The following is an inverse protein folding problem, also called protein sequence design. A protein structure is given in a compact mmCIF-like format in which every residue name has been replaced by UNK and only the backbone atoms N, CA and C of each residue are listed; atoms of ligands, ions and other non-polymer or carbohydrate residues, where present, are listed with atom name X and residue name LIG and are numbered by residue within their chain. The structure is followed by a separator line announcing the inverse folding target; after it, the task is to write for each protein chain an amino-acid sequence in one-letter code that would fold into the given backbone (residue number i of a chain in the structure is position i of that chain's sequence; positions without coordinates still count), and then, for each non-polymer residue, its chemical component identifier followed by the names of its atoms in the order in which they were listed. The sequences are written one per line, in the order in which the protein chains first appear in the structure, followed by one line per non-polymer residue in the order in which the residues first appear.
data_IF_035479105587
#
_entry.id   IF_035479105587
#
_cell.length_a   1.000
_cell.length_b   1.000
_cell.length_c   1.000
_cell.angle_alpha   90.00
_cell.angle_beta   90.00
_cell.angle_gamma   90.00
#
_symmetry.space_group_name_H-M   'P 1'
#
loop_
_entity.id
_entity.type
_entity.pdbx_description
1 polymer ?
#
# COMPACT_ATOMS: atom_id res chain seq x y z
N UNK A 1 30.43 -5.16 -17.05
CA UNK A 1 29.62 -6.03 -16.07
C UNK A 1 28.38 -6.52 -16.57
N UNK A 2 28.04 -7.73 -17.70
CA UNK A 2 26.48 -8.20 -18.11
C UNK A 2 25.40 -8.62 -16.99
N UNK A 3 26.17 -8.68 -16.01
CA UNK A 3 25.03 -9.42 -14.99
C UNK A 3 23.86 -8.31 -14.22
N UNK A 4 23.95 -7.34 -14.00
CA UNK A 4 23.22 -5.85 -13.72
C UNK A 4 21.69 -5.99 -14.39
N UNK A 5 22.02 -6.71 -15.75
CA UNK A 5 20.41 -6.86 -16.25
C UNK A 5 19.68 -7.64 -16.13
N UNK A 6 19.80 -8.80 -15.56
CA UNK A 6 19.40 -9.66 -15.42
C UNK A 6 18.50 -9.82 -13.48
N UNK A 7 18.57 -8.75 -12.59
CA UNK A 7 18.43 -8.49 -11.18
C UNK A 7 16.99 -8.79 -11.40
N UNK A 8 16.65 -9.56 -10.65
CA UNK A 8 15.34 -10.03 -9.66
C UNK A 8 14.89 -8.45 -9.24
N UNK A 9 15.72 -7.69 -8.71
CA UNK A 9 15.26 -6.16 -8.28
C UNK A 9 14.40 -5.39 -9.51
N UNK A 10 14.94 -5.42 -10.43
CA UNK A 10 14.50 -5.17 -11.47
C UNK A 10 13.03 -5.31 -12.00
N UNK A 11 12.09 -6.53 -11.67
CA UNK A 11 11.24 -7.17 -12.00
C UNK A 11 9.99 -6.51 -10.46
N UNK A 12 10.22 -5.83 -9.67
CA UNK A 12 9.57 -5.42 -8.12
C UNK A 12 8.09 -4.76 -8.77
N UNK A 13 8.30 -3.68 -9.97
CA UNK A 13 7.15 -2.94 -10.64
C UNK A 13 6.33 -4.01 -11.10
N UNK A 14 6.49 -5.14 -11.97
CA UNK A 14 6.23 -6.08 -12.42
C UNK A 14 5.01 -7.37 -11.23
N UNK A 15 6.00 -7.84 -10.34
CA UNK A 15 5.48 -8.62 -9.41
C UNK A 15 4.41 -7.86 -8.39
N UNK A 16 4.55 -6.42 -8.20
CA UNK A 16 3.44 -5.42 -7.75
C UNK A 16 2.19 -5.33 -8.88
N UNK A 17 2.13 -5.32 -9.82
CA UNK A 17 1.32 -5.22 -10.82
C UNK A 17 0.52 -6.77 -10.52
N UNK A 18 1.43 -7.51 -10.54
CA UNK A 18 0.58 -9.52 -10.82
C UNK A 18 -0.52 -9.49 -9.06
N UNK A 19 0.54 -8.98 -8.28
CA UNK A 19 -0.20 -8.63 -6.75
C UNK A 19 -1.15 -7.98 -6.78
N UNK A 20 -1.68 -6.77 -7.02
CA UNK A 20 -2.68 -6.07 -7.19
C UNK A 20 -3.59 -6.36 -8.23
N UNK A 21 -3.49 -7.15 -9.18
CA UNK A 21 -4.57 -8.04 -9.88
C UNK A 21 -5.46 -9.05 -9.03
N UNK A 22 -4.24 -9.22 -8.07
CA UNK A 22 -4.94 -10.97 -7.39
C UNK A 22 -6.08 -9.61 -6.33
N UNK A 23 -5.53 -8.68 -5.84
CA UNK A 23 -5.74 -7.78 -5.09
C UNK A 23 -7.63 -7.10 -5.62
N UNK A 24 -7.48 -6.54 -6.47
CA UNK A 24 -8.28 -5.69 -7.07
C UNK A 24 -9.27 -7.60 -7.55
N UNK A 25 -9.56 -8.71 -8.09
CA UNK A 25 -10.19 -9.67 -8.06
C UNK A 25 -10.55 -9.84 -6.72
N UNK A 26 -9.91 -10.53 -6.30
CA UNK A 26 -10.20 -10.43 -4.72
C UNK A 26 -11.18 -9.68 -3.80
N UNK A 27 -10.72 -8.66 -4.16
CA UNK A 27 -11.76 -7.11 -3.62
C UNK A 27 -12.91 -7.30 -4.36
N UNK A 28 -13.25 -7.15 -5.53
CA UNK A 28 -14.59 -7.36 -6.11
C UNK A 28 -15.11 -8.88 -5.61
N UNK A 29 -14.56 -9.77 -5.94
CA UNK A 29 -15.40 -10.85 -5.06
C UNK A 29 -15.89 -10.85 -3.82
N UNK A 30 -15.13 -10.24 -2.80
CA UNK A 30 -15.64 -9.66 -1.18
C UNK A 30 -16.78 -8.71 -1.32
N UNK A 31 -16.54 -7.65 -2.36
CA UNK A 31 -17.50 -6.73 -2.10
C UNK A 31 -18.66 -7.35 -2.48
N UNK A 32 -19.00 -8.14 -3.28
CA UNK A 32 -20.21 -8.87 -3.89
C UNK A 32 -21.23 -9.26 -2.59
N UNK A 33 -20.60 -10.01 -1.57
CA UNK A 33 -21.00 -10.86 -0.44
C UNK A 33 -20.79 -9.62 0.53
N UNK A 34 -20.05 -8.14 0.93
CA UNK A 34 -19.93 -7.37 2.05
C UNK A 34 -21.33 -7.05 2.26
N UNK A 35 -22.21 -6.69 3.35
CA UNK A 35 -23.18 -6.37 3.36
C UNK A 35 -22.75 -5.04 4.83
N UNK A 36 -22.61 -4.07 4.75
CA UNK A 36 -22.89 -2.74 5.70
C UNK A 36 -24.50 -2.57 6.70
N UNK A 37 -25.19 -3.75 6.53
CA UNK A 37 -26.46 -3.51 7.17
C UNK A 37 -26.27 -4.20 8.21
N UNK A 38 -26.09 -3.70 9.19
CA UNK A 38 -26.29 -4.40 10.62
C UNK A 38 -27.25 -4.48 11.18
N UNK A 39 -27.48 -5.49 10.89
CA UNK A 39 -28.64 -6.39 11.79
C UNK A 39 -27.91 -6.53 13.44
N UNK A 40 -27.83 -6.65 14.32
CA UNK A 40 -27.32 -6.72 15.59
C UNK A 40 -26.86 -7.83 16.06
N UNK A 41 -26.58 -8.81 14.76
CA UNK A 41 -26.05 -10.27 14.99
C UNK A 41 -25.12 -10.70 14.26
N UNK A 42 -25.18 -9.75 13.25
CA UNK A 42 -23.59 -10.66 12.34
C UNK A 42 -22.47 -9.36 11.80
N UNK A 43 -21.82 -9.60 12.11
CA UNK A 43 -20.18 -9.27 11.66
C UNK A 43 -20.43 -9.07 10.09
N UNK A 44 -19.98 -8.52 8.89
CA UNK A 44 -20.18 -8.59 7.96
C UNK A 44 -18.99 -9.48 7.09
N UNK A 45 -18.11 -9.28 7.59
CA UNK A 45 -16.84 -10.39 7.55
C UNK A 45 -16.77 -11.77 8.00
N UNK A 46 -17.84 -11.65 9.45
CA UNK A 46 -18.01 -13.36 9.94
C UNK A 46 -18.85 -14.13 8.91
N UNK A 47 -20.06 -12.90 8.87
CA UNK A 47 -20.32 -13.94 7.70
C UNK A 47 -20.40 -14.25 6.30
N UNK A 48 -18.95 -13.33 5.63
CA UNK A 48 -18.03 -13.98 4.51
C UNK A 48 -17.84 -15.55 4.63
N UNK A 49 -16.76 -15.56 6.34
CA UNK A 49 -16.09 -16.41 6.40
C UNK A 49 -17.37 -17.77 6.94
N UNK A 50 -18.02 -17.59 7.00
CA UNK A 50 -18.99 -18.40 7.61
C UNK A 50 -20.13 -19.20 6.53
N UNK A 51 -20.25 -18.19 6.10
CA UNK A 51 -21.94 -18.47 5.22
C UNK A 51 -21.63 -18.43 3.66
N UNK A 52 -20.46 -17.73 3.54
CA UNK A 52 -19.88 -17.73 1.70
C UNK A 52 -19.12 -18.97 1.47
N UNK A 53 -19.24 -19.85 0.28
CA UNK A 53 -18.71 -20.53 0.08
C UNK A 53 -17.39 -20.87 -0.26
N UNK A 54 -16.29 -20.96 0.23
CA UNK A 54 -14.73 -20.50 -0.03
C UNK A 54 -14.46 -18.89 0.67
N UNK A 55 -15.67 -18.10 0.91
CA UNK A 55 -15.21 -16.84 1.50
C UNK A 55 -14.17 -16.60 2.20
N UNK A 56 -13.76 -17.23 3.05
CA UNK A 56 -12.76 -17.18 4.08
C UNK A 56 -11.52 -17.28 3.07
N UNK A 57 -11.54 -18.04 2.25
CA UNK A 57 -10.33 -18.35 1.39
C UNK A 57 -10.08 -16.94 0.35
N UNK A 58 -11.32 -16.21 0.00
CA UNK A 58 -10.80 -15.00 -0.73
C UNK A 58 -10.50 -13.79 0.56
N UNK A 59 -11.11 -13.83 1.61
CA UNK A 59 -10.85 -12.59 2.59
C UNK A 59 -9.21 -13.10 2.85
N UNK A 60 -8.68 -14.47 3.68
CA UNK A 60 -7.17 -14.41 3.44
C UNK A 60 -6.69 -14.06 2.63
N UNK A 61 -6.44 -14.52 1.39
CA UNK A 61 -6.44 -14.27 0.08
C UNK A 61 -5.81 -12.93 -0.15
N UNK A 62 -7.43 -12.25 -0.11
CA UNK A 62 -6.54 -10.40 0.04
C UNK A 62 -5.99 -9.46 1.26
N UNK A 63 -5.94 -10.76 2.33
CA UNK A 63 -5.41 -9.44 3.48
C UNK A 63 -3.86 -10.20 3.46
N UNK A 64 -3.62 -11.49 3.14
CA UNK A 64 -2.15 -11.88 2.90
C UNK A 64 -1.48 -10.51 2.03
N UNK A 65 -2.19 -10.76 0.29
CA UNK A 65 -1.99 -9.79 -0.68
C UNK A 65 -1.48 -8.58 -0.43
N UNK A 66 -3.16 -7.82 0.52
CA UNK A 66 -2.67 -6.75 0.99
C UNK A 66 -1.34 -6.25 1.36
N UNK A 67 -0.45 -7.12 2.59
CA UNK A 67 0.82 -6.99 3.42
C UNK A 67 1.77 -7.12 2.67
N UNK A 68 1.48 -8.12 0.97
CA UNK A 68 2.82 -8.40 0.04
C UNK A 68 2.94 -7.42 -0.84
N UNK A 69 1.41 -6.73 -1.36
CA UNK A 69 1.81 -5.68 -2.19
C UNK A 69 2.20 -4.38 -1.51
N UNK A 70 1.97 -3.88 -0.29
CA UNK A 70 3.03 -2.95 0.30
C UNK A 70 3.72 -3.21 0.21
N UNK A 71 5.02 -4.28 0.54
CA UNK A 71 5.86 -4.89 0.98
C UNK A 71 6.81 -4.78 -0.56
N UNK A 72 6.16 -4.81 -1.90
CA UNK A 72 6.64 -4.97 -2.96
C UNK A 72 6.77 -3.63 -3.40
N UNK A 73 5.82 -3.11 -3.24
CA UNK A 73 5.36 -1.53 -3.48
C UNK A 73 6.82 -0.62 -2.35
N UNK A 74 7.24 -0.95 -1.58
CA UNK A 74 8.00 -0.35 -1.12
C UNK A 74 9.60 -0.54 -1.09
N UNK A 75 9.36 -1.88 -1.82
CA UNK A 75 11.03 -2.34 -2.03
C UNK A 75 10.79 -1.64 -3.41
N UNK A 76 10.08 -1.19 -4.53
CA UNK A 76 9.89 -0.93 -6.01
C UNK A 76 10.33 0.75 -5.84
N UNK A 77 10.07 1.29 -4.44
CA UNK A 77 10.22 2.77 -4.03
C UNK A 77 12.16 2.74 -3.71
N UNK A 78 12.02 1.78 -2.71
CA UNK A 78 13.51 1.81 -2.93
C UNK A 78 14.51 1.58 -3.54
N UNK A 79 13.90 0.76 -4.34
CA UNK A 79 14.53 0.51 -5.59
C UNK A 79 15.10 1.92 -6.67
N UNK A 80 13.83 2.84 -7.08
CA UNK A 80 14.04 3.96 -7.63
C UNK A 80 14.71 5.17 -6.81
N UNK A 81 14.74 4.91 -5.27
CA UNK A 81 15.60 5.82 -4.87
C UNK A 81 16.98 5.75 -5.10
N UNK A 82 17.46 4.13 -5.07
CA UNK A 82 18.82 3.60 -5.18
C UNK A 82 19.27 4.26 -6.52
N UNK A 83 18.08 3.70 -7.56
CA UNK A 83 18.74 4.29 -9.30
C UNK A 83 18.95 5.76 -9.19
N UNK A 84 18.04 6.39 -8.36
CA UNK A 84 18.04 8.14 -8.84
C UNK A 84 19.31 8.63 -8.11
N UNK A 85 19.63 7.97 -7.37
CA UNK A 85 20.89 8.63 -6.57
C UNK A 85 22.25 8.22 -7.51
N UNK A 86 22.00 7.77 -8.64
CA UNK A 86 23.30 7.68 -9.57
C UNK A 86 23.52 8.40 -10.57
N UNK A 87 21.79 8.73 -11.08
CA UNK A 87 21.29 9.64 -12.40
C UNK A 87 21.53 10.83 -11.65
N UNK A 88 22.56 11.38 -13.13
CA UNK A 88 22.98 13.05 -12.71
C UNK A 88 22.16 14.52 -13.37
N UNK A 89 21.38 13.59 -14.50
CA UNK A 89 20.14 14.12 -14.94
C UNK A 89 19.03 13.63 -15.21
N UNK A 90 17.83 14.53 -14.63
CA UNK A 90 16.27 14.20 -15.06
C UNK A 90 15.66 14.92 -15.87
N UNK A 91 14.96 13.99 -17.12
CA UNK A 91 14.28 14.44 -17.69
C UNK A 91 13.14 15.30 -17.59
N UNK A 92 12.05 15.85 -17.84
CA UNK A 92 10.87 16.24 -17.47
C UNK A 92 10.00 15.39 -17.22
N UNK A 93 9.87 14.15 -18.76
CA UNK A 93 9.37 12.76 -18.26
C UNK A 93 9.02 11.97 -17.45
N UNK A 94 11.18 11.91 -17.18
CA UNK A 94 11.21 11.17 -15.39
C UNK A 94 10.63 11.47 -14.36
N UNK A 95 10.65 12.66 -14.09
CA UNK A 95 9.75 13.42 -13.48
C UNK A 95 8.35 13.24 -13.02
N UNK A 96 7.69 13.56 -14.24
CA UNK A 96 6.15 12.75 -14.09
C UNK A 96 5.95 11.23 -13.56
N UNK A 97 6.56 10.34 -13.82
CA UNK A 97 6.66 9.04 -13.76
C UNK A 97 7.39 8.96 -12.06
N UNK A 98 8.31 10.10 -11.73
CA UNK A 98 8.54 9.64 -10.36
C UNK A 98 7.27 10.70 -9.35
N UNK A 99 6.48 10.67 -10.01
CA UNK A 99 5.16 11.80 -8.98
C UNK A 99 3.82 10.53 -9.32
N UNK A 100 3.91 10.08 -10.47
CA UNK A 100 2.73 9.03 -10.96
C UNK A 100 3.30 8.04 -9.36
N UNK A 101 4.64 7.46 -9.46
CA UNK A 101 4.74 6.36 -8.74
C UNK A 101 4.86 6.99 -7.38
N UNK A 102 5.10 7.79 -7.04
CA UNK A 102 4.73 8.58 -5.34
C UNK A 102 3.69 8.35 -5.38
N UNK A 103 2.58 8.97 -5.99
CA UNK A 103 1.27 9.25 -5.85
C UNK A 103 0.45 7.85 -5.71
N UNK A 104 0.82 6.92 -6.05
CA UNK A 104 0.32 5.47 -6.12
C UNK A 104 1.28 4.43 -4.94
N UNK A 105 2.69 5.20 -4.48
CA UNK A 105 2.50 4.81 -2.90
C UNK A 105 1.43 5.11 -1.99
N UNK A 106 0.88 6.66 -1.81
CA UNK A 106 0.53 7.36 -1.22
C UNK A 106 -1.35 6.76 -0.94
N UNK A 107 -1.65 6.56 -2.11
CA UNK A 107 -2.90 5.85 -2.55
C UNK A 107 -2.98 4.52 -2.16
N UNK A 108 -1.72 3.37 -2.35
CA UNK A 108 -1.72 2.34 -1.77
C UNK A 108 -2.10 1.78 -0.37
N UNK A 109 -0.99 3.16 0.66
CA UNK A 109 -1.00 3.25 1.73
C UNK A 109 -1.87 3.53 2.19
N UNK A 110 -3.01 4.39 2.09
CA UNK A 110 -4.83 5.03 2.20
C UNK A 110 -5.50 3.96 2.35
N UNK A 111 -5.45 3.18 0.86
CA UNK A 111 -6.18 2.11 0.53
C UNK A 111 -5.62 0.39 1.49
N UNK A 112 -4.78 0.52 1.92
CA UNK A 112 -4.77 -0.48 3.03
C UNK A 112 -5.15 -0.34 4.20
N UNK A 113 -5.26 0.68 4.41
CA UNK A 113 -5.72 1.58 5.77
C UNK A 113 -7.33 1.40 5.64
N UNK A 114 -8.20 1.46 4.63
CA UNK A 114 -9.54 1.91 4.70
C UNK A 114 -10.19 0.21 4.58
N UNK A 115 -9.22 -0.91 3.97
CA UNK A 115 -9.30 -2.17 3.95
C UNK A 115 -9.11 -2.79 5.35
N UNK A 116 -7.87 -2.33 6.27
CA UNK A 116 -8.39 -2.51 7.49
C UNK A 116 -9.51 -2.48 8.27
N UNK A 117 -9.66 -0.94 7.93
CA UNK A 117 -11.02 -0.84 8.94
C UNK A 117 -11.96 -1.31 8.27
N UNK A 118 -12.77 -2.01 7.51
CA UNK A 118 -13.61 -2.48 7.00
C UNK A 118 -13.69 -4.10 7.69
N UNK A 119 -12.93 -4.35 8.30
CA UNK A 119 -12.99 -5.96 9.29
C UNK A 119 -13.61 -5.57 10.82
N UNK A 120 -13.99 -4.24 11.12
CA UNK A 120 -14.73 -3.74 12.24
C UNK A 120 -14.46 -4.46 13.44
N UNK A 121 -12.88 -4.75 13.51
CA UNK A 121 -12.55 -5.09 15.04
C UNK A 121 -12.71 -4.11 15.77
N UNK A 122 -11.77 -4.95 17.16
CA UNK A 122 -11.32 -3.69 18.20
C UNK A 122 -10.18 -2.56 17.53
N UNK A 123 -9.32 -3.18 17.07
CA UNK A 123 -8.48 -2.31 16.70
C UNK A 123 -8.66 -1.55 15.06
N UNK A 124 -9.67 -1.93 14.23
CA UNK A 124 -9.96 -0.78 13.69
C UNK A 124 -10.63 0.25 14.18
N UNK A 125 -11.83 -0.37 14.87
CA UNK A 125 -12.64 0.47 15.55
C UNK A 125 -11.61 1.70 16.28
N UNK A 126 -10.19 1.52 17.36
CA UNK A 126 -9.66 2.40 18.05
C UNK A 126 -8.89 2.79 16.68
N UNK A 127 -8.32 2.05 15.87
CA UNK A 127 -7.65 2.69 14.94
C UNK A 127 -8.03 3.69 13.97
N UNK A 128 -9.73 4.02 13.67
CA UNK A 128 -9.96 4.92 13.34
C UNK A 128 -10.44 6.22 14.23
N UNK A 129 -10.80 5.92 15.23
CA UNK A 129 -10.78 7.66 16.66
C UNK A 129 -9.41 8.11 16.38
N UNK A 130 -8.35 6.80 16.70
CA UNK A 130 -6.78 7.58 16.78
C UNK A 130 -6.72 8.88 15.71
N UNK A 131 -7.06 8.09 14.31
CA UNK A 131 -6.53 8.91 13.35
C UNK A 131 -7.93 10.21 13.06
N UNK A 132 -8.84 10.00 13.57
CA UNK A 132 -9.81 11.20 13.17
C UNK A 132 -9.27 12.10 14.59
N UNK A 133 -8.45 11.99 15.62
CA UNK A 133 -7.85 12.48 16.48
C UNK A 133 -6.99 13.28 16.11
N UNK A 134 -6.12 12.57 15.11
CA UNK A 134 -4.77 13.10 14.19
C UNK A 134 -5.44 13.78 13.30
N UNK A 135 -6.31 13.70 12.54
CA UNK A 135 -6.80 14.38 11.56
C UNK A 135 -7.62 16.27 12.02
N UNK A 136 -7.87 15.77 13.34
CA UNK A 136 -8.61 17.29 14.06
C UNK A 136 -7.92 17.81 14.79
N UNK A 137 -6.41 17.67 14.56
CA UNK A 137 -5.26 18.56 15.07
C UNK A 137 -4.50 19.46 13.71
N UNK A 138 -5.65 19.15 12.45
CA UNK A 138 -4.48 20.05 11.23
C UNK A 138 -5.24 20.84 11.17
N UNK A 139 -4.37 21.79 11.01
CA UNK A 139 -4.81 23.78 10.87
C UNK A 139 -6.08 23.55 9.69
N UNK A 140 -6.96 25.00 10.10
CA UNK A 140 -7.59 25.56 8.73
C UNK A 140 -9.20 24.21 9.01
N UNK A 141 -9.00 22.94 8.94
CA UNK A 141 -10.01 22.22 7.90
C UNK A 141 -10.34 21.13 8.74
N UNK A 142 -9.08 20.78 9.86
CA UNK A 142 -9.18 19.12 10.17
C UNK A 142 -9.93 19.24 11.82
N UNK A 143 -10.78 20.17 11.73
CA UNK A 143 -12.26 19.63 12.93
C UNK A 143 -13.37 19.10 11.88
N UNK A 144 -13.58 19.97 10.71
CA UNK A 144 -14.69 20.04 9.82
C UNK A 144 -14.65 18.41 8.97
N UNK A 145 -13.31 17.77 8.68
CA UNK A 145 -12.74 16.88 8.03
C UNK A 145 -13.21 15.63 9.09
N UNK A 146 -12.80 16.06 10.32
CA UNK A 146 -13.11 15.12 11.62
C UNK A 146 -14.68 14.83 11.57
N UNK A 147 -15.67 15.72 12.04
CA UNK A 147 -16.74 15.89 11.60
C UNK A 147 -17.48 15.29 11.38
N UNK A 148 -16.93 15.44 9.71
CA UNK A 148 -17.34 14.75 8.30
C UNK A 148 -17.39 13.15 8.24
N UNK A 149 -16.23 12.43 8.80
CA UNK A 149 -15.81 11.41 8.85
C UNK A 149 -16.44 10.67 9.91
N UNK A 150 -16.86 11.35 11.19
CA UNK A 150 -17.23 10.52 12.26
C UNK A 150 -18.55 10.72 12.55
N UNK A 151 -19.22 9.35 12.78
CA UNK A 151 -20.60 9.00 12.79
C UNK A 151 -21.31 7.99 13.52
N UNK A 152 -22.54 7.65 13.18
CA UNK A 152 -22.83 6.55 13.46
C UNK A 152 -21.88 4.81 12.56
N UNK A 153 -21.61 4.20 14.02
CA UNK A 153 -21.08 2.60 13.31
C UNK A 153 -21.18 2.30 11.71
N UNK A 154 -22.27 2.31 11.11
CA UNK A 154 -22.48 1.77 9.86
C UNK A 154 -22.71 2.54 8.80
N UNK A 155 -22.63 4.35 9.28
CA UNK A 155 -22.63 5.03 8.27
C UNK A 155 -21.26 5.21 7.75
N UNK A 156 -20.14 5.32 9.08
CA UNK A 156 -18.77 5.00 8.82
C UNK A 156 -18.25 4.11 8.06
N UNK A 157 -18.75 2.81 8.46
CA UNK A 157 -18.51 1.91 7.54
C UNK A 157 -18.57 1.66 6.43
N UNK A 158 -19.96 2.11 6.06
CA UNK A 158 -20.55 2.64 4.57
C UNK A 158 -19.52 2.97 3.50
N UNK A 159 -19.57 4.33 4.56
CA UNK A 159 -18.24 5.82 3.53
C UNK A 159 -17.05 5.09 3.46
N UNK A 160 -16.23 4.16 4.15
CA UNK A 160 -15.30 3.45 4.04
C UNK A 160 -15.28 2.48 3.32
N UNK A 161 -16.30 1.70 3.30
CA UNK A 161 -16.33 0.75 1.87
C UNK A 161 -15.96 1.83 0.58
N UNK A 162 -17.24 2.73 0.33
CA UNK A 162 -17.15 3.12 -0.95
C UNK A 162 -15.80 4.15 -1.11
N UNK A 163 -15.41 4.71 -0.77
CA UNK A 163 -13.64 5.13 -0.60
C UNK A 163 -12.65 4.16 -0.74
N UNK A 164 -12.57 2.81 -0.29
CA UNK A 164 -11.69 2.23 -0.47
C UNK A 164 -11.88 0.94 -1.48
N UNK A 165 -13.90 0.68 -2.26
CA UNK A 165 -13.69 0.08 -3.23
C UNK A 165 -13.20 1.44 -4.40
N UNK A 166 -13.50 3.00 -4.40
CA UNK A 166 -13.58 4.06 -5.63
C UNK A 166 -12.06 4.43 -5.33
N UNK A 167 -11.31 4.07 -4.44
CA UNK A 167 -9.47 4.30 -4.03
C UNK A 167 -8.79 3.06 -5.01
N UNK A 168 -8.99 1.98 -4.47
CA UNK A 168 -8.52 0.56 -5.33
C UNK A 168 -9.05 1.29 -7.11
N UNK A 169 -10.14 0.85 -7.31
CA UNK A 169 -10.29 1.32 -8.44
C UNK A 169 -9.65 2.50 -9.36
N UNK A 170 -9.36 3.36 -8.81
CA UNK A 170 -8.38 4.74 -9.15
C UNK A 170 -7.21 4.31 -9.25
N UNK A 171 -6.94 3.73 -8.23
CA UNK A 171 -5.17 3.26 -7.95
C UNK A 171 -4.99 2.26 -9.61
N UNK A 172 -5.78 1.72 -10.01
CA UNK A 172 -5.86 1.25 -11.48
C UNK A 172 -5.72 1.75 -12.76
N UNK A 173 -6.37 3.06 -12.40
CA UNK A 173 -5.87 4.03 -13.32
C UNK A 173 -4.19 4.19 -13.68
N UNK A 174 -4.03 4.84 -12.30
CA UNK A 174 -3.18 5.53 -12.00
C UNK A 174 -1.68 4.45 -12.55
N UNK A 175 -1.98 3.23 -12.68
CA UNK A 175 -1.41 2.15 -12.39
C UNK A 175 -0.97 2.33 -14.19
N UNK A 176 -1.88 2.24 -14.91
CA UNK A 176 -2.29 2.46 -16.23
C UNK A 176 -0.98 2.95 -16.92
N UNK A 177 -1.56 4.38 -16.11
CA UNK A 177 -0.75 5.61 -16.69
C UNK A 177 0.58 5.90 -16.28
N UNK A 178 0.62 5.03 -15.34
CA UNK A 178 2.45 5.65 -14.63
C UNK A 178 2.94 4.28 -15.74
N UNK A 179 2.61 2.79 -16.22
CA UNK A 179 3.38 2.03 -17.10
C UNK A 179 2.72 2.88 -18.20
N UNK A 180 2.57 3.33 -19.56
CA UNK A 180 2.03 3.85 -20.82
C UNK A 180 3.18 4.97 -20.33
N UNK A 181 3.43 5.84 -19.48
CA UNK A 181 4.46 7.21 -19.33
C UNK A 181 6.03 6.19 -19.21
N UNK A 182 6.11 5.07 -18.43
CA UNK A 182 7.33 4.32 -18.70
C UNK A 182 7.88 3.37 -20.18
N UNK A 183 6.90 2.89 -20.36
CA UNK A 183 6.85 2.26 -21.53
C UNK A 183 7.15 3.44 -22.93
N UNK A 184 6.20 4.46 -23.24
CA UNK A 184 6.56 5.26 -24.25
C UNK A 184 7.87 6.04 -24.23
N UNK A 185 8.44 6.29 -23.01
CA UNK A 185 10.05 7.01 -22.98
C UNK A 185 11.43 5.91 -22.62
N UNK A 186 11.09 4.71 -22.52
CA UNK A 186 12.08 3.74 -22.13
C UNK A 186 12.75 3.70 -21.11
N UNK A 187 12.69 2.61 -20.29
CA UNK A 187 13.11 2.14 -19.38
C UNK A 187 14.66 2.57 -19.53
N UNK A 188 15.21 3.41 -18.41
CA UNK A 188 16.78 3.77 -18.15
C UNK A 188 17.26 2.47 -17.62
N UNK A 189 17.95 2.10 -19.14
CA UNK A 189 19.36 0.95 -18.51
C UNK A 189 20.26 1.49 -17.72
N UNK A 190 20.48 1.01 -16.79
CA UNK A 190 21.55 1.51 -16.27
C UNK A 190 23.01 0.54 -16.76
N UNK A 191 22.86 0.68 -17.60
CA UNK A 191 24.05 0.26 -18.45
C UNK A 191 24.45 1.38 -19.53
N UNK A 192 25.22 2.30 -18.84
CA UNK A 192 25.63 3.41 -19.86
C UNK A 192 26.34 3.07 -20.89
N UNK A 193 26.88 1.83 -20.99
CA UNK A 193 27.48 1.95 -22.39
C UNK A 193 26.89 1.00 -23.91
N UNK A 194 27.18 2.21 -24.99
CA UNK A 194 26.58 2.02 -26.17
C UNK A 194 26.73 0.93 -27.15
N UNK A 195 27.48 -0.24 -26.00
CA UNK A 195 27.80 -1.21 -26.66
C UNK A 195 26.68 -2.27 -26.22
N UNK A 196 25.50 -1.98 -25.49
CA UNK A 196 24.66 -3.29 -24.96
C UNK A 196 24.27 -3.73 -26.43
N UNK A 197 24.99 -5.50 -26.08
CA UNK A 197 23.77 -6.20 -26.53
C UNK A 197 22.53 -6.20 -26.89
N UNK A 198 21.86 -6.61 -27.87
CA UNK A 198 20.00 -6.41 -28.21
C UNK A 198 19.88 -8.12 -27.31
N UNK A 199 19.53 -7.59 -25.73
CA UNK A 199 18.89 -8.76 -25.64
C UNK A 199 17.63 -9.25 -26.67
N UNK A 200 17.06 -10.33 -26.89
CA UNK A 200 16.17 -10.73 -27.29
C UNK A 200 15.16 -10.14 -25.85
N UNK A 201 13.56 -10.43 -26.05
CA UNK A 201 12.47 -10.34 -25.27
C UNK A 201 11.96 -11.72 -24.80
N UNK A 202 12.93 -12.74 -25.13
CA UNK A 202 12.52 -13.54 -24.37
C UNK A 202 13.25 -14.60 -23.10
N UNK A 203 14.61 -13.63 -22.56
CA UNK A 203 14.97 -14.11 -21.33
C UNK A 203 14.16 -12.73 -20.36
N UNK A 204 13.74 -11.82 -20.83
CA UNK A 204 13.66 -10.88 -20.13
C UNK A 204 11.64 -11.24 -19.18
N UNK A 205 10.98 -11.97 -20.62
CA UNK A 205 9.48 -12.40 -20.40
C UNK A 205 9.63 -13.83 -19.58
N UNK A 206 10.81 -14.54 -19.63
CA UNK A 206 11.01 -15.76 -18.67
C UNK A 206 11.09 -15.70 -17.10
N UNK A 207 11.68 -14.45 -16.72
CA UNK A 207 12.03 -13.92 -15.74
C UNK A 207 11.00 -13.20 -15.33
N UNK A 208 10.30 -12.87 -15.84
CA UNK A 208 9.22 -12.02 -15.28
C UNK A 208 7.90 -12.97 -14.79
N UNK A 209 7.83 -13.87 -15.61
CA UNK A 209 6.67 -15.22 -15.56
C UNK A 209 7.31 -16.05 -14.00
N UNK A 210 8.65 -16.27 -14.64
CA UNK A 210 9.12 -17.30 -13.49
C UNK A 210 9.42 -16.60 -12.30
N UNK A 211 10.01 -14.83 -11.62
CA UNK A 211 9.54 -13.95 -10.56
C UNK A 211 8.46 -13.87 -10.07
N UNK A 212 6.67 -14.59 -10.91
CA UNK A 212 5.19 -14.28 -10.98
C UNK A 212 5.33 -15.00 -10.60
N UNK A 213 5.33 -16.51 -10.67
CA UNK A 213 5.06 -17.66 -10.08
C UNK A 213 6.03 -18.05 -8.92
N UNK A 214 6.85 -17.72 -8.41
CA UNK A 214 7.49 -17.57 -7.00
C UNK A 214 6.86 -16.55 -6.26
N UNK A 215 6.37 -15.53 -6.35
CA UNK A 215 5.74 -14.56 -5.39
C UNK A 215 4.27 -15.29 -5.37
N UNK A 216 3.02 -15.93 -6.44
CA UNK A 216 2.29 -16.29 -6.04
C UNK A 216 2.81 -17.85 -4.93
N UNK A 217 3.50 -18.47 -5.26
CA UNK A 217 3.61 -19.63 -4.71
C UNK A 217 4.11 -19.55 -3.06
N UNK A 218 5.19 -18.00 -3.20
CA UNK A 218 4.77 -17.85 -1.44
C UNK A 218 3.76 -17.25 -0.77
N UNK A 219 2.77 -16.56 -1.97
CA UNK A 219 1.46 -16.48 -1.69
C UNK A 219 0.70 -16.95 -1.03
N UNK A 220 0.33 -18.42 -1.60
CA UNK A 220 0.05 -19.85 -0.78
C UNK A 220 0.38 -20.52 -0.27
N UNK A 221 2.01 -19.82 -0.02
CA UNK A 221 2.39 -20.84 1.33
C UNK A 221 2.23 -19.81 2.35
N UNK A 222 2.18 -18.68 2.54
CA UNK A 222 1.75 -18.11 3.36
C UNK A 222 0.55 -17.96 4.17
N UNK A 223 -0.29 -18.78 2.68
CA UNK A 223 -1.68 -18.86 3.19
C UNK A 223 -2.06 -19.85 3.66
N UNK A 224 -1.13 -21.13 3.46
CA UNK A 224 -1.58 -22.39 3.60
C UNK A 224 -0.78 -22.97 5.05
N UNK A 225 0.04 -22.40 5.28
CA UNK A 225 0.96 -22.81 6.63
C UNK A 225 0.99 -21.54 7.69
N UNK A 226 0.41 -20.57 7.71
CA UNK A 226 0.73 -19.65 8.74
C UNK A 226 -0.99 -19.15 8.46
N UNK A 227 -1.03 -18.88 9.98
CA UNK A 227 -2.52 -18.11 10.18
C UNK A 227 -2.21 -17.20 10.13
N UNK A 228 -3.45 -16.77 8.96
CA UNK A 228 -3.80 -14.91 8.46
C UNK A 228 -3.62 -13.92 9.56
N UNK A 229 -3.45 -14.06 10.53
CA UNK A 229 -3.02 -12.80 11.59
C UNK A 229 -1.81 -12.68 12.10
N UNK A 230 -0.65 -13.76 11.40
CA UNK A 230 0.75 -13.33 11.64
C UNK A 230 1.43 -12.42 11.37
N UNK A 231 0.23 -11.42 10.40
CA UNK A 231 1.02 -10.00 9.87
C UNK A 231 0.10 -9.01 10.50
N UNK A 232 -0.93 -9.23 10.97
CA UNK A 232 -1.55 -8.35 11.80
C UNK A 232 -2.18 -8.37 13.44
N UNK A 233 -3.17 -7.77 13.69
CA UNK A 233 -3.32 -8.16 15.80
C UNK A 233 -4.35 -9.04 15.42
N UNK A 234 -4.39 -10.47 16.52
CA UNK A 234 -5.22 -10.92 16.98
C UNK A 234 -6.65 -10.15 17.51
N UNK A 235 -6.26 -9.03 18.67
CA UNK A 235 -7.51 -8.26 18.82
C UNK A 235 -8.84 -7.15 17.84
N UNK A 236 -7.88 -7.63 16.48
CA UNK A 236 -8.85 -7.66 15.43
C UNK A 236 -10.12 -8.53 15.11
N UNK A 237 -9.78 -9.49 15.55
CA UNK A 237 -11.01 -10.61 15.63
C UNK A 237 -11.86 -10.50 16.32
N UNK A 238 -11.35 -9.57 17.68
CA UNK A 238 -12.55 -9.38 18.48
C UNK A 238 -13.63 -7.93 18.20
N UNK A 239 -14.77 -8.42 18.29
CA UNK A 239 -15.98 -7.58 17.78
C UNK A 239 -15.77 -5.31 18.51
N UNK A 240 -15.60 -5.06 17.60
CA UNK A 240 -15.28 -3.74 17.87
C UNK A 240 -16.25 -3.02 19.38
N UNK A 241 -15.82 -2.86 20.59
CA UNK A 241 -16.41 -2.68 21.79
C UNK A 241 -15.98 -0.92 22.04
N UNK A 242 -16.86 -0.09 21.78
CA UNK A 242 -16.41 1.47 22.14
C UNK A 242 -16.49 1.46 23.79
N UNK A 243 -16.54 0.64 24.43
CA UNK A 243 -16.66 0.96 25.90
C UNK A 243 -14.82 0.35 26.74
N UNK A 244 -14.59 -0.40 25.67
CA UNK A 244 -13.04 -1.28 26.20
C UNK A 244 -12.26 -1.15 25.58
N UNK A 245 -11.35 0.13 25.81
CA UNK A 245 -10.07 0.45 25.37
C UNK A 245 -8.93 -0.80 25.12
N UNK A 246 -8.48 -1.21 23.83
CA UNK A 246 -7.28 -2.18 24.36
C UNK A 246 -6.37 -1.39 25.11
N UNK A 247 -5.32 -2.32 25.59
CA UNK A 247 -4.18 -1.98 26.39
C UNK A 247 -2.95 -1.52 25.61
N UNK A 248 -3.02 -2.26 24.25
CA UNK A 248 -2.28 -1.26 23.19
C UNK A 248 -2.98 -1.29 21.79
N UNK A 249 -2.82 0.12 21.37
CA UNK A 249 -3.52 0.18 20.11
C UNK A 249 -2.24 0.03 18.91
N UNK A 250 -1.87 -0.43 18.15
CA UNK A 250 -1.20 -0.93 17.50
C UNK A 250 -1.94 -0.79 15.83
N UNK A 251 -1.10 -0.06 14.89
CA UNK A 251 -1.38 -0.49 13.56
C UNK A 251 -0.53 -1.34 12.89
N UNK A 252 -1.33 -2.01 11.63
CA UNK A 252 -0.09 -2.54 10.76
C UNK A 252 1.21 -2.26 10.30
N UNK A 253 1.84 -3.34 10.33
CA UNK A 253 3.19 -3.32 10.43
C UNK A 253 3.77 -2.28 9.44
N UNK A 254 3.20 -2.04 8.11
CA UNK A 254 3.92 -1.11 7.45
C UNK A 254 3.26 0.62 8.12
N UNK A 255 3.00 0.95 8.89
CA UNK A 255 2.57 2.54 9.38
C UNK A 255 3.32 2.47 10.85
N UNK A 256 4.10 1.20 11.51
CA UNK A 256 4.42 1.34 12.65
C UNK A 256 5.93 2.51 12.54
N UNK A 257 6.11 2.89 11.43
CA UNK A 257 7.35 4.23 11.56
C UNK A 257 6.57 5.51 11.95
N UNK A 258 5.61 5.56 10.57
CA UNK A 258 4.76 6.80 11.30
C UNK A 258 3.68 6.77 12.55
N UNK A 259 3.71 5.60 13.15
CA UNK A 259 2.77 5.92 15.03
C UNK A 259 4.30 5.88 15.79
N UNK A 260 5.34 5.36 15.44
CA UNK A 260 6.56 5.48 15.88
C UNK A 260 6.64 7.31 16.71
N UNK A 261 6.69 8.07 15.16
CA UNK A 261 6.80 9.32 15.28
C UNK A 261 5.64 10.00 15.83
N UNK A 262 4.43 9.48 15.34
CA UNK A 262 3.01 10.17 16.26
C UNK A 262 2.89 10.23 17.80
N UNK A 263 3.81 9.06 17.97
CA UNK A 263 4.20 8.72 19.60
C UNK A 263 5.30 9.39 20.42
N UNK A 264 6.39 9.98 19.44
CA UNK A 264 7.34 10.21 20.14
C UNK A 264 7.17 11.90 20.65
N UNK A 265 6.55 12.35 20.06
CA UNK A 265 6.22 13.84 20.96
C UNK A 265 4.83 13.85 21.77
N UNK A 266 4.78 14.25 22.73
CA UNK A 266 3.53 14.22 23.35
C UNK A 266 2.67 15.66 22.84
N UNK A 267 2.70 16.56 21.78
CA UNK A 267 1.94 17.43 21.24
C UNK A 267 1.88 16.82 19.79
N UNK A 268 0.09 15.96 19.96
CA UNK A 268 0.08 15.81 18.22
C UNK A 268 0.65 16.39 17.45
N UNK A 269 0.48 17.61 17.15
CA UNK A 269 0.50 19.03 15.95
C UNK A 269 2.49 18.35 15.17
N UNK A 270 3.53 18.61 16.49
CA UNK A 270 4.35 17.95 15.87
C UNK A 270 4.92 16.52 15.55
N UNK A 271 4.15 15.98 16.16
CA UNK A 271 3.68 14.37 15.84
C UNK A 271 3.59 14.09 14.03
N UNK A 272 2.38 14.72 14.17
CA UNK A 272 2.08 15.04 12.68
C UNK A 272 2.83 15.78 11.34
N UNK A 273 3.58 17.23 11.78
CA UNK A 273 4.54 17.81 11.06
C UNK A 273 5.21 16.80 10.59
N UNK A 274 6.08 15.94 11.72
CA UNK A 274 7.28 15.17 11.40
C UNK A 274 6.86 14.31 10.51
N UNK A 275 5.64 13.75 10.49
CA UNK A 275 4.98 12.48 9.51
C UNK A 275 5.33 12.90 8.07
N UNK A 276 4.65 13.96 7.87
CA UNK A 276 4.67 15.27 6.76
C UNK A 276 5.83 15.48 6.06
N UNK A 277 6.60 15.59 7.02
CA UNK A 277 7.83 16.11 6.70
C UNK A 277 8.84 14.78 5.82
N UNK A 278 8.72 13.86 6.58
CA UNK A 278 9.04 12.08 6.15
C UNK A 278 8.29 12.47 5.08
N UNK A 279 7.28 12.51 4.50
CA UNK A 279 6.35 12.16 3.11
C UNK A 279 7.34 12.84 2.32
N UNK A 280 7.43 14.42 2.20
CA UNK A 280 7.94 15.13 1.51
C UNK A 280 9.10 15.13 1.45
N UNK A 281 10.36 14.71 2.57
CA UNK A 281 11.83 13.87 2.51
C UNK A 281 11.59 12.98 0.95
N UNK A 282 10.38 11.98 1.08
CA UNK A 282 10.66 10.70 0.30
C UNK A 282 10.76 11.34 -1.37
N UNK A 283 9.61 12.00 -1.16
CA UNK A 283 9.99 13.07 -2.48
C UNK A 283 10.88 13.76 -2.92
N UNK A 284 11.45 14.32 -1.89
CA UNK A 284 12.61 15.16 -2.39
C UNK A 284 13.53 14.63 -2.48
N UNK A 285 14.31 13.65 -1.94
CA UNK A 285 15.10 12.81 -2.06
C UNK A 285 15.05 12.14 -3.96
N UNK A 286 13.78 11.92 -4.23
CA UNK A 286 14.16 11.55 -5.72
C UNK A 286 13.91 12.74 -6.55
N UNK A 287 14.06 13.93 -6.02
CA UNK A 287 14.05 15.54 -7.11
C UNK A 287 15.47 15.84 -6.97
N UNK A 288 16.63 15.60 -5.57
CA UNK A 288 18.03 16.04 -5.74
C UNK A 288 18.85 15.41 -6.52
N UNK A 289 19.50 16.76 -7.69
CA UNK A 289 20.19 16.66 -8.11
C UNK A 289 21.66 16.25 -7.71
N UNK A 290 22.47 15.44 -8.35
CA UNK A 290 23.60 14.95 -7.85
C UNK A 290 24.65 16.35 -8.17
N UNK A 291 24.76 17.13 -7.42
CA UNK A 291 25.41 18.84 -7.87
C UNK A 291 27.44 18.66 -7.04
N UNK A 292 27.23 17.21 -5.99
CA UNK A 292 28.20 17.18 -5.33
C UNK A 292 29.35 16.64 -5.73
N UNK A 293 29.77 16.02 -6.88
CA UNK A 293 31.08 15.62 -7.85
C UNK A 293 31.49 16.40 -8.74
N UNK A 294 31.71 17.77 -8.45
CA UNK A 294 32.69 18.62 -9.42
C UNK A 294 33.83 19.06 -8.70
N UNK A 295 34.08 18.32 -7.39
CA UNK A 295 35.30 18.75 -6.93
C UNK A 295 36.11 17.85 -6.42
N UNK A 296 36.78 17.24 -8.20
CA UNK A 296 38.54 16.78 -8.20
C UNK A 296 39.04 17.00 -10.03
#
# INVERSE_FOLDING_TARGET
MPFLTFSYINILGFLSFIVFLSQLSSGILLSIYYNDFFTIASDPIIYIIININNGWFIRILHVIGASLFILLILLHLIRAIWIKLRIIYIKFITFIIIITGYLLFILSMIEGFLGYLLCWGQMSYWGITVMINIVAVLPCCGIIIAELIWSAAWVILNRIFVYHFLIGSGISIFILIHIILLHSFSSSNPSINNNTLIISSYPLLFKDLFGSFITITIMIILFLYWEPDILGNSDNQIIANPLITPNNILPEWYYLLFHSCLRSFPNKTIGVILVLNILIMIITILFIKKTLYRLR
#
